data_IF_729826913661
#
_entry.id   IF_729826913661
#
_cell.length_a   1.000
_cell.length_b   1.000
_cell.length_c   1.000
_cell.angle_alpha   90.00
_cell.angle_beta   90.00
_cell.angle_gamma   90.00
#
_symmetry.space_group_name_H-M   'P 1'
#
loop_
_entity.id
_entity.type
_entity.pdbx_description
1 polymer ?
#
# COMPACT_ATOMS: atom_id res chain seq x y z
N UNK A 1 -9.03 32.90 21.85
CA UNK A 1 -9.32 31.95 20.87
C UNK A 1 -8.60 30.67 20.70
N UNK A 2 -8.85 29.47 21.42
CA UNK A 2 -7.76 28.23 21.04
C UNK A 2 -7.56 28.06 19.55
N UNK A 3 -6.48 27.35 19.83
CA UNK A 3 -5.95 26.47 18.35
C UNK A 3 -6.86 25.68 17.59
N UNK A 4 -7.71 24.99 18.40
CA UNK A 4 -9.22 24.06 17.60
C UNK A 4 -10.40 25.41 16.58
N UNK A 5 -10.36 26.55 17.72
CA UNK A 5 -11.57 27.18 17.22
C UNK A 5 -10.68 28.11 16.11
N UNK A 6 -10.18 28.33 16.17
CA UNK A 6 -8.74 29.03 15.08
C UNK A 6 -8.37 28.35 13.70
N UNK A 7 -8.52 27.16 14.04
CA UNK A 7 -8.44 26.16 12.90
C UNK A 7 -9.54 26.19 12.01
N UNK A 8 -10.58 25.79 12.72
CA UNK A 8 -11.86 25.57 12.70
C UNK A 8 -12.73 26.51 11.83
N UNK A 9 -12.24 27.82 12.18
CA UNK A 9 -12.74 29.36 11.12
C UNK A 9 -11.92 29.13 10.10
N UNK A 10 -10.78 28.85 10.31
CA UNK A 10 -10.19 28.53 8.69
C UNK A 10 -10.31 27.97 8.05
N UNK A 11 -10.93 26.51 8.07
CA UNK A 11 -11.80 25.62 7.42
C UNK A 11 -12.71 25.97 6.97
N UNK A 12 -13.51 26.73 7.82
CA UNK A 12 -14.93 27.02 7.41
C UNK A 12 -15.71 27.87 6.32
N UNK A 13 -14.47 29.02 6.60
CA UNK A 13 -13.74 30.14 5.63
C UNK A 13 -13.10 29.62 3.85
N UNK A 14 -13.64 29.48 2.90
CA UNK A 14 -13.56 29.54 1.31
C UNK A 14 -12.31 29.96 1.10
N UNK A 15 -12.09 31.06 1.54
CA UNK A 15 -10.67 32.17 1.33
C UNK A 15 -9.54 32.01 2.24
N UNK A 16 -9.68 31.01 3.41
CA UNK A 16 -8.44 30.97 4.05
C UNK A 16 -8.14 29.49 4.26
N UNK A 17 -9.41 28.48 4.03
CA UNK A 17 -8.91 26.96 4.25
C UNK A 17 -8.02 26.44 3.11
N UNK A 18 -7.62 26.32 2.00
CA UNK A 18 -6.96 26.22 0.87
C UNK A 18 -4.96 26.11 1.83
N UNK A 19 -5.29 27.25 2.90
CA UNK A 19 -3.80 27.47 3.56
C UNK A 19 -4.21 26.65 4.76
N UNK A 20 -4.84 25.85 5.09
CA UNK A 20 -4.91 25.49 6.35
C UNK A 20 -3.68 23.77 6.19
N UNK A 21 -3.57 23.33 4.80
CA UNK A 21 -2.29 22.52 4.41
C UNK A 21 -1.35 23.21 3.24
N UNK A 22 -0.79 22.98 3.67
CA UNK A 22 0.92 23.26 2.92
C UNK A 22 1.42 21.91 2.36
N UNK A 23 2.38 22.34 1.82
CA UNK A 23 2.74 21.56 0.38
C UNK A 23 2.71 19.75 1.16
N UNK A 24 3.65 20.05 1.93
CA UNK A 24 3.78 18.49 2.96
C UNK A 24 2.42 17.90 3.42
N UNK A 25 1.33 18.55 3.58
CA UNK A 25 0.62 17.99 4.05
C UNK A 25 -0.33 17.51 2.85
N UNK A 26 -0.52 18.50 2.26
CA UNK A 26 -1.02 17.49 0.75
C UNK A 26 -0.30 15.80 -0.26
N UNK A 27 1.02 16.43 -0.25
CA UNK A 27 1.61 15.32 -0.42
C UNK A 27 1.64 14.33 0.29
N UNK A 28 1.82 14.17 1.52
CA UNK A 28 1.34 13.01 2.90
C UNK A 28 -0.16 12.56 2.43
N UNK A 29 -1.11 13.24 2.23
CA UNK A 29 -2.49 13.12 2.17
C UNK A 29 -2.48 12.44 0.23
N UNK A 30 -1.76 12.63 -0.73
CA UNK A 30 -1.68 11.83 -1.53
C UNK A 30 -1.23 10.55 -2.45
N UNK A 31 -0.02 10.45 -1.21
CA UNK A 31 0.90 9.37 -0.45
C UNK A 31 0.17 8.32 0.41
N UNK A 32 -0.84 8.78 0.62
CA UNK A 32 -1.69 7.87 1.97
C UNK A 32 -2.87 7.15 1.17
N UNK A 33 -3.36 8.53 0.02
CA UNK A 33 -4.43 7.81 -0.74
C UNK A 33 -4.14 7.02 -1.51
N UNK A 34 -3.12 7.13 -2.34
CA UNK A 34 -2.68 6.98 -3.39
C UNK A 34 -1.41 6.21 -3.93
N UNK A 35 -0.57 5.01 -4.65
CA UNK A 35 0.05 4.33 -4.67
C UNK A 35 1.00 5.33 -5.73
N UNK A 36 1.56 6.18 -5.00
CA UNK A 36 2.41 7.65 -5.22
C UNK A 36 3.74 6.68 -6.34
N UNK A 37 4.26 5.76 -6.12
CA UNK A 37 5.58 5.05 -6.80
C UNK A 37 4.73 4.75 -8.35
N UNK A 38 3.90 4.05 -8.10
CA UNK A 38 2.97 3.79 -9.29
C UNK A 38 2.37 5.30 -10.46
N UNK A 39 2.08 6.17 -9.38
CA UNK A 39 1.47 7.24 -10.29
C UNK A 39 2.87 8.18 -10.58
N UNK A 40 3.74 8.34 -10.01
CA UNK A 40 5.09 9.29 -10.06
C UNK A 40 4.64 10.43 -9.91
N UNK A 41 4.10 10.83 -8.61
CA UNK A 41 3.19 12.02 -7.96
C UNK A 41 4.45 12.93 -7.39
N UNK A 42 4.11 13.81 -8.27
CA UNK A 42 5.14 15.11 -8.25
C UNK A 42 4.06 16.31 -7.95
N UNK A 43 4.65 17.74 -7.04
CA UNK A 43 4.48 18.70 -6.66
C UNK A 43 4.29 19.27 -8.09
N UNK A 44 4.06 21.02 -8.26
CA UNK A 44 3.31 21.52 -6.68
C UNK A 44 1.77 21.25 -6.28
N UNK A 45 1.62 20.76 -5.53
CA UNK A 45 0.00 19.95 -4.63
C UNK A 45 -0.56 20.99 -4.40
N UNK A 46 -1.95 21.15 -4.80
CA UNK A 46 -3.17 21.85 -4.28
C UNK A 46 -4.62 20.99 -3.97
N UNK A 47 -4.77 21.80 -3.07
CA UNK A 47 -6.47 21.04 -2.71
C UNK A 47 -7.56 21.75 -3.15
N UNK A 48 -8.77 21.00 -3.95
CA UNK A 48 -9.48 21.40 -4.26
C UNK A 48 -11.43 21.05 -2.94
N UNK A 49 -11.95 21.60 -2.89
CA UNK A 49 -12.77 21.44 -1.98
C UNK A 49 -14.05 21.50 -2.46
N UNK A 50 -14.47 20.30 -3.23
CA UNK A 50 -15.89 20.07 -3.99
C UNK A 50 -16.94 20.32 -2.40
N UNK A 51 -17.00 19.59 -1.23
CA UNK A 51 -17.76 19.94 -0.18
C UNK A 51 -17.01 19.53 0.99
N UNK A 52 -16.93 20.57 1.89
CA UNK A 52 -16.84 20.58 3.52
C UNK A 52 -17.93 20.34 4.45
N UNK A 53 -18.06 19.85 5.48
CA UNK A 53 -19.20 19.54 6.40
C UNK A 53 -18.49 19.48 7.36
N UNK A 54 -18.84 20.61 8.43
CA UNK A 54 -18.61 21.08 9.69
C UNK A 54 -19.14 19.77 10.65
N UNK A 55 -18.37 19.21 12.07
CA UNK A 55 -18.97 19.51 13.10
C UNK A 55 -20.00 17.87 13.06
N UNK A 56 -19.18 16.81 12.33
CA UNK A 56 -20.13 15.66 12.69
C UNK A 56 -19.66 14.91 13.58
N UNK A 57 -20.78 14.25 14.32
CA UNK A 57 -20.68 13.17 15.32
C UNK A 57 -21.33 11.82 14.66
N UNK A 58 -20.07 11.19 15.09
CA UNK A 58 -20.28 9.52 14.66
C UNK A 58 -20.80 9.10 15.80
N UNK A 59 -21.68 8.29 16.18
CA UNK A 59 -22.20 7.24 17.21
C UNK A 59 -21.40 6.16 17.24
N UNK A 60 -20.71 5.38 18.02
CA UNK A 60 -20.37 4.47 18.42
C UNK A 60 -21.31 3.06 18.21
N UNK A 61 -21.16 2.22 16.98
CA UNK A 61 -22.08 1.05 16.50
C UNK A 61 -22.07 0.02 17.76
N UNK A 62 -22.81 -0.11 18.42
CA UNK A 62 -22.04 -1.48 19.49
C UNK A 62 -22.50 -2.93 18.95
N UNK A 63 -21.81 -4.20 19.58
CA UNK A 63 -22.45 -5.12 19.10
C UNK A 63 -23.63 -5.81 20.19
N UNK A 64 -24.59 -5.90 19.70
CA UNK A 64 -25.02 -6.98 21.22
C UNK A 64 -25.46 -8.34 20.80
N UNK A 65 -24.92 -9.13 21.29
CA UNK A 65 -25.21 -10.70 21.15
C UNK A 65 -25.82 -11.24 22.42
N UNK A 66 -26.60 -12.01 22.39
CA UNK A 66 -27.49 -12.41 23.15
C UNK A 66 -27.37 -14.28 23.07
N UNK A 67 -27.31 -14.53 24.71
CA UNK A 67 -27.13 -16.20 24.17
C UNK A 67 -28.38 -16.50 25.10
N UNK A 68 -29.03 -17.06 24.87
CA UNK A 68 -30.44 -17.94 25.11
C UNK A 68 -30.30 -19.21 26.21
N UNK A 69 -30.46 -19.63 27.28
CA UNK A 69 -30.28 -20.72 28.13
C UNK A 69 -31.52 -21.05 28.32
N UNK A 70 -32.09 -22.01 28.38
CA UNK A 70 -33.09 -22.98 28.31
C UNK A 70 -32.47 -23.84 30.02
N UNK A 71 -32.96 -23.31 31.06
CA UNK A 71 -32.98 -24.36 31.95
C UNK A 71 -34.02 -25.32 31.92
N UNK A 72 -33.87 -26.39 32.58
CA UNK A 72 -34.20 -27.77 32.63
C UNK A 72 -36.25 -27.35 33.08
N UNK A 73 -36.60 -27.97 31.57
CA UNK A 73 -38.24 -27.54 32.33
C UNK A 73 -38.88 -26.81 31.55
N UNK A 74 -38.31 -26.65 30.49
CA UNK A 74 -39.67 -26.27 29.27
C UNK A 74 -39.90 -24.86 28.39
N UNK A 75 -39.14 -23.83 29.46
CA UNK A 75 -39.44 -22.91 29.67
C UNK A 75 -37.91 -22.05 29.51
N UNK A 76 -37.80 -21.00 27.98
CA UNK A 76 -36.30 -20.72 28.26
C UNK A 76 -36.27 -18.79 29.21
N UNK A 77 -35.63 -18.99 30.27
CA UNK A 77 -35.80 -17.97 31.08
C UNK A 77 -35.09 -17.28 31.26
N UNK A 78 -34.04 -17.76 30.73
CA UNK A 78 -32.56 -16.22 31.25
C UNK A 78 -32.49 -16.06 29.42
N UNK A 79 -31.91 -14.97 29.27
CA UNK A 79 -31.46 -14.24 28.40
C UNK A 79 -30.16 -13.43 28.77
N UNK A 80 -29.01 -13.96 28.53
CA UNK A 80 -27.51 -13.54 28.76
C UNK A 80 -27.35 -12.57 27.33
N UNK A 81 -26.84 -10.54 27.69
CA UNK A 81 -27.01 -10.30 26.63
C UNK A 81 -25.53 -9.51 26.70
N UNK A 82 -24.63 -9.72 26.06
CA UNK A 82 -23.10 -9.23 26.32
C UNK A 82 -23.13 -7.97 25.04
N UNK A 83 -23.03 -6.92 25.39
CA UNK A 83 -22.23 -5.55 24.65
C UNK A 83 -21.29 -5.39 24.77
N UNK A 84 -21.03 -5.46 23.26
CA UNK A 84 -19.31 -4.87 22.82
C UNK A 84 -18.98 -3.97 22.09
N UNK A 85 -18.48 -3.26 21.79
CA UNK A 85 -18.43 -2.01 20.88
C UNK A 85 -18.34 -0.61 21.42
N UNK A 86 -19.15 -0.85 23.14
CA UNK A 86 -19.33 0.66 23.25
C UNK A 86 -18.13 1.21 23.48
N UNK A 87 -17.36 1.83 22.99
CA UNK A 87 -16.01 2.74 23.25
C UNK A 87 -16.76 3.99 24.47
N UNK A 88 -15.50 4.53 24.66
CA UNK A 88 -15.61 5.78 25.87
C UNK A 88 -16.98 6.25 25.28
N UNK A 89 -17.91 6.55 26.18
CA UNK A 89 -19.22 7.34 26.07
C UNK A 89 -19.40 8.57 25.48
N UNK A 90 -18.08 8.83 24.80
CA UNK A 90 -18.36 10.17 23.97
C UNK A 90 -17.96 9.94 22.29
N UNK A 91 -19.13 10.22 21.42
CA UNK A 91 -18.84 10.00 20.04
C UNK A 91 -17.65 10.29 19.62
N UNK A 92 -17.20 9.92 18.72
CA UNK A 92 -16.05 10.17 18.19
C UNK A 92 -16.21 11.23 17.11
N UNK A 93 -15.59 12.68 17.98
CA UNK A 93 -16.00 13.99 16.94
C UNK A 93 -15.32 14.06 15.68
N UNK A 94 -15.89 14.36 14.41
CA UNK A 94 -15.06 15.01 13.03
C UNK A 94 -15.19 16.45 13.27
N UNK A 95 -14.81 16.74 13.19
CA UNK A 95 -14.51 18.45 12.96
C UNK A 95 -14.94 19.23 12.02
N UNK A 96 -14.16 18.18 10.95
CA UNK A 96 -15.00 18.32 9.06
C UNK A 96 -14.77 17.54 8.52
N UNK A 97 -15.57 17.18 7.62
CA UNK A 97 -15.48 16.19 6.74
C UNK A 97 -15.03 16.78 5.14
N UNK A 98 -14.01 16.21 4.35
CA UNK A 98 -14.05 16.90 2.78
C UNK A 98 -13.87 16.15 2.56
N UNK A 99 -14.82 15.99 0.99
CA UNK A 99 -14.78 15.38 0.05
C UNK A 99 -14.36 16.79 -1.46
N UNK A 100 -13.57 16.30 -1.99
CA UNK A 100 -12.71 16.80 -3.01
C UNK A 100 -11.69 16.45 -3.73
N UNK A 101 -10.79 17.03 -4.24
CA UNK A 101 -9.42 16.08 -4.84
C UNK A 101 -7.69 17.01 -4.36
N UNK A 102 -6.78 16.46 -4.40
CA UNK A 102 -5.54 17.05 -4.47
C UNK A 102 -5.25 16.75 -5.69
N UNK A 103 -4.65 18.06 -6.42
CA UNK A 103 -4.17 18.46 -7.52
C UNK A 103 -2.24 18.26 -7.37
N UNK A 104 -2.39 16.83 -8.24
CA UNK A 104 -0.47 16.99 -8.21
C UNK A 104 -0.41 16.41 -9.70
N UNK A 105 0.75 16.50 -9.74
CA UNK A 105 1.35 15.88 -11.20
C UNK A 105 1.85 14.58 -11.33
N UNK A 106 1.52 13.80 -12.27
CA UNK A 106 1.62 12.34 -12.23
C UNK A 106 2.56 12.52 -13.91
N UNK A 107 3.47 11.34 -13.50
CA UNK A 107 3.93 10.48 -15.16
C UNK A 107 2.80 9.45 -15.58
N UNK A 108 2.50 9.35 -16.65
CA UNK A 108 1.76 7.81 -17.18
C UNK A 108 2.75 6.86 -17.31
N UNK A 109 2.38 6.16 -16.48
CA UNK A 109 3.93 4.76 -16.16
C UNK A 109 2.89 3.91 -17.20
N UNK A 110 3.51 4.37 -18.13
CA UNK A 110 2.82 2.82 -19.55
C UNK A 110 3.67 2.65 -19.92
N UNK A 111 4.55 1.94 -19.52
CA UNK A 111 5.71 0.67 -19.97
C UNK A 111 4.70 -0.77 -20.07
N UNK A 112 4.81 -0.91 -21.51
CA UNK A 112 4.46 -1.95 -22.02
C UNK A 112 5.00 -3.05 -22.06
N UNK A 113 4.70 -4.26 -21.94
CA UNK A 113 5.68 -5.39 -22.25
C UNK A 113 5.86 -5.50 -23.35
N UNK A 114 7.33 -5.02 -24.03
CA UNK A 114 8.02 -5.34 -25.05
C UNK A 114 8.09 -6.90 -25.65
N UNK A 115 8.52 -7.57 -24.99
CA UNK A 115 8.92 -8.72 -25.41
C UNK A 115 8.42 -9.62 -24.33
N UNK A 116 7.51 -10.82 -24.57
CA UNK A 116 8.14 -11.90 -23.53
C UNK A 116 8.77 -12.92 -24.36
N UNK A 117 9.56 -13.47 -23.45
CA UNK A 117 10.30 -14.18 -23.80
C UNK A 117 9.98 -15.73 -23.61
N UNK A 118 9.34 -16.93 -23.71
CA UNK A 118 9.34 -18.10 -23.07
C UNK A 118 11.13 -18.90 -23.38
N UNK A 119 11.61 -19.09 -22.91
CA UNK A 119 12.72 -19.72 -23.19
C UNK A 119 13.84 -20.68 -22.56
N UNK A 120 13.02 -21.62 -22.57
CA UNK A 120 14.12 -23.22 -22.71
C UNK A 120 13.13 -24.30 -23.01
N UNK A 121 13.76 -25.00 -24.16
CA UNK A 121 13.29 -26.80 -24.31
C UNK A 121 13.75 -28.09 -23.70
N UNK A 122 13.06 -28.44 -22.71
CA UNK A 122 13.96 -29.80 -22.40
C UNK A 122 14.10 -31.06 -23.99
N UNK A 123 12.80 -30.64 -24.24
CA UNK A 123 12.97 -31.67 -25.86
C UNK A 123 14.36 -31.70 -27.03
N UNK A 124 14.68 -30.15 -26.71
CA UNK A 124 16.03 -30.33 -27.65
C UNK A 124 17.19 -30.58 -27.02
N UNK A 125 17.89 -30.96 -25.49
CA UNK A 125 18.65 -30.98 -25.14
C UNK A 125 19.55 -32.39 -25.62
N UNK A 126 19.09 -33.39 -26.21
CA UNK A 126 19.48 -34.58 -26.49
C UNK A 126 19.92 -34.20 -27.97
N UNK A 127 19.38 -33.44 -28.52
CA UNK A 127 19.98 -33.15 -29.97
C UNK A 127 20.82 -31.97 -29.95
N UNK A 128 20.90 -31.24 -28.96
CA UNK A 128 22.12 -30.21 -28.67
C UNK A 128 23.09 -30.61 -28.17
N UNK A 129 23.28 -32.01 -27.21
CA UNK A 129 24.49 -32.94 -27.19
C UNK A 129 24.86 -33.97 -28.07
N UNK A 130 23.90 -34.12 -29.05
CA UNK A 130 24.09 -34.91 -30.25
C UNK A 130 24.88 -34.12 -31.55
N UNK A 131 24.85 -32.86 -31.36
CA UNK A 131 25.17 -31.99 -32.47
C UNK A 131 26.55 -31.44 -32.02
N UNK A 132 27.06 -31.29 -30.62
CA UNK A 132 28.40 -30.84 -30.19
C UNK A 132 29.10 -32.38 -30.00
N UNK A 133 28.66 -33.48 -29.33
CA UNK A 133 29.28 -34.60 -28.99
C UNK A 133 29.33 -35.63 -30.15
N UNK A 134 28.49 -35.80 -31.01
CA UNK A 134 28.06 -36.83 -32.27
C UNK A 134 27.56 -37.61 -31.79
N UNK A 135 26.98 -37.95 -30.44
CA UNK A 135 26.30 -38.78 -30.07
C UNK A 135 26.11 -38.66 -28.10
N UNK A 136 24.79 -39.43 -28.14
CA UNK A 136 24.66 -39.30 -26.66
C UNK A 136 25.97 -40.30 -25.71
N UNK A 137 26.27 -39.99 -24.66
CA UNK A 137 27.18 -40.48 -23.49
C UNK A 137 25.95 -41.88 -23.25
N UNK A 138 27.18 -42.75 -23.60
CA UNK A 138 26.05 -44.25 -23.51
C UNK A 138 26.71 -44.78 -22.09
N UNK A 139 27.08 -43.84 -20.89
CA UNK A 139 26.62 -43.77 -19.38
C UNK A 139 25.90 -43.04 -18.89
N UNK A 140 24.74 -43.56 -18.34
CA UNK A 140 23.45 -42.55 -17.77
C UNK A 140 23.92 -41.39 -16.81
N UNK A 141 25.37 -41.52 -16.32
CA UNK A 141 25.65 -40.54 -15.38
C UNK A 141 26.50 -39.40 -15.74
N UNK A 142 26.99 -39.94 -17.21
CA UNK A 142 27.56 -38.69 -18.17
C UNK A 142 26.95 -38.00 -18.58
N UNK A 143 25.77 -38.92 -18.98
CA UNK A 143 24.29 -37.97 -19.71
C UNK A 143 23.82 -37.27 -18.77
N UNK A 144 23.86 -37.36 -17.87
CA UNK A 144 22.66 -36.60 -16.39
C UNK A 144 23.55 -35.49 -16.10
N UNK A 145 24.87 -35.54 -16.34
CA UNK A 145 25.74 -34.39 -15.85
C UNK A 145 26.20 -33.38 -17.26
N UNK A 146 25.74 -33.81 -18.40
CA UNK A 146 25.65 -33.05 -19.90
C UNK A 146 24.60 -32.65 -19.88
N UNK A 147 23.55 -32.90 -19.83
CA UNK A 147 21.78 -32.59 -19.69
C UNK A 147 21.82 -31.34 -19.08
N UNK A 148 22.67 -31.77 -17.71
CA UNK A 148 22.29 -30.51 -16.32
C UNK A 148 23.00 -29.81 -16.06
N UNK A 149 24.57 -29.42 -17.57
CA UNK A 149 25.64 -28.50 -17.16
C UNK A 149 24.76 -27.52 -18.61
N UNK A 150 23.65 -28.47 -19.77
CA UNK A 150 23.21 -27.35 -20.77
C UNK A 150 22.31 -26.70 -20.33
N UNK A 151 21.49 -27.25 -19.61
CA UNK A 151 20.07 -26.71 -19.05
C UNK A 151 20.32 -26.01 -17.99
N UNK A 152 20.93 -25.94 -17.32
CA UNK A 152 21.98 -24.82 -16.09
C UNK A 152 22.82 -23.67 -17.13
N UNK A 153 23.02 -24.03 -17.63
CA UNK A 153 23.80 -22.55 -18.94
C UNK A 153 22.44 -22.04 -19.67
N UNK A 154 22.10 -22.72 -20.51
CA UNK A 154 20.67 -22.25 -20.56
C UNK A 154 20.14 -20.90 -20.33
N UNK A 155 19.23 -21.85 -18.62
CA UNK A 155 18.40 -21.17 -17.66
C UNK A 155 19.84 -19.52 -17.47
N UNK A 156 20.77 -19.65 -17.18
CA UNK A 156 21.65 -18.39 -16.52
C UNK A 156 21.38 -17.52 -17.68
N UNK A 157 21.92 -18.03 -19.08
CA UNK A 157 21.71 -17.28 -20.17
C UNK A 157 20.63 -16.03 -19.96
N UNK A 158 19.61 -16.86 -19.87
CA UNK A 158 17.86 -16.32 -19.88
C UNK A 158 17.88 -15.75 -18.76
N UNK A 159 18.68 -15.14 -17.39
CA UNK A 159 18.26 -14.63 -16.09
C UNK A 159 19.06 -13.08 -16.15
N UNK A 160 18.44 -12.18 -16.07
CA UNK A 160 19.15 -10.99 -15.69
C UNK A 160 20.35 -10.97 -14.15
N UNK A 161 20.25 -12.07 -13.80
CA UNK A 161 20.84 -11.65 -12.93
C UNK A 161 21.67 -14.13 -12.60
N UNK A 162 22.43 -13.85 -13.19
CA UNK A 162 22.63 -15.73 -13.57
C UNK A 162 23.14 -16.33 -12.29
N UNK A 163 23.69 -15.06 -11.60
CA UNK A 163 25.11 -15.69 -9.91
C UNK A 163 23.83 -16.35 -9.13
N UNK A 164 22.04 -16.18 -9.02
CA UNK A 164 21.17 -16.35 -8.13
C UNK A 164 20.59 -17.88 -8.53
N UNK A 165 21.18 -18.20 -9.30
CA UNK A 165 21.20 -19.77 -10.26
C UNK A 165 22.48 -20.66 -9.60
N UNK A 166 22.09 -20.49 -8.27
CA UNK A 166 22.99 -22.17 -7.41
C UNK A 166 22.49 -23.63 -7.94
N UNK A 167 23.17 -24.67 -7.95
CA UNK A 167 23.32 -26.17 -8.03
C UNK A 167 21.86 -26.27 -7.03
N UNK A 168 21.97 -25.96 -5.80
CA UNK A 168 20.82 -26.19 -4.76
C UNK A 168 20.02 -25.44 -5.24
N UNK A 169 19.62 -23.94 -5.79
CA UNK A 169 18.65 -23.31 -6.44
C UNK A 169 18.14 -24.62 -7.49
N UNK A 170 18.66 -25.25 -8.43
CA UNK A 170 18.11 -25.58 -8.94
C UNK A 170 17.72 -26.75 -8.99
N UNK A 171 18.18 -27.81 -8.01
CA UNK A 171 17.65 -28.66 -7.70
C UNK A 171 16.39 -28.88 -6.51
N UNK A 172 16.49 -27.53 -5.84
CA UNK A 172 15.08 -27.09 -5.45
C UNK A 172 13.80 -26.93 -6.22
N UNK A 173 14.18 -26.39 -7.11
CA UNK A 173 13.64 -26.13 -8.74
C UNK A 173 13.15 -27.66 -9.09
N UNK A 174 13.96 -28.50 -9.26
CA UNK A 174 13.91 -29.65 -10.05
C UNK A 174 12.65 -30.48 -9.52
N UNK A 175 12.72 -30.17 -7.70
CA UNK A 175 11.81 -31.33 -6.69
C UNK A 175 10.63 -30.29 -7.13
N UNK A 176 10.36 -29.51 -6.57
CA UNK A 176 9.23 -28.15 -6.96
C UNK A 176 8.38 -28.64 -8.15
N UNK A 177 9.02 -29.22 -9.31
CA UNK A 177 8.35 -29.26 -10.08
C UNK A 177 7.77 -30.96 -10.31
N UNK A 178 8.42 -31.73 -9.59
CA UNK A 178 8.35 -33.25 -9.30
C UNK A 178 9.38 -34.05 -9.83
N UNK A 179 10.36 -33.42 -10.58
CA UNK A 179 11.37 -34.21 -11.08
C UNK A 179 12.62 -34.33 -10.01
N UNK A 180 13.38 -35.98 -9.99
CA UNK A 180 14.41 -36.21 -9.37
C UNK A 180 15.49 -36.07 -10.10
N UNK A 181 15.39 -35.57 -11.21
CA UNK A 181 16.82 -35.42 -12.33
C UNK A 181 15.83 -34.51 -13.73
N UNK A 182 17.79 -34.42 -14.33
CA UNK A 182 17.40 -33.27 -15.23
C UNK A 182 16.82 -34.64 -16.64
N UNK A 183 17.39 -35.86 -16.54
CA UNK A 183 16.82 -37.06 -17.45
C UNK A 183 15.14 -37.40 -17.02
N UNK A 184 15.02 -37.38 -15.61
CA UNK A 184 13.59 -37.35 -15.04
C UNK A 184 13.06 -36.49 -16.09
N UNK A 185 12.94 -35.19 -15.62
CA UNK A 185 12.71 -33.92 -16.11
C UNK A 185 12.33 -34.47 -18.14
N UNK A 186 13.44 -34.40 -18.38
CA UNK A 186 12.95 -35.09 -20.28
C UNK A 186 12.31 -36.18 -20.50
N UNK A 187 12.24 -37.44 -19.59
CA UNK A 187 11.57 -38.37 -19.64
C UNK A 187 9.96 -37.92 -19.13
N UNK A 188 9.61 -37.10 -18.50
CA UNK A 188 8.18 -36.99 -18.18
C UNK A 188 7.75 -35.77 -18.87
N UNK A 189 8.76 -34.88 -19.51
CA UNK A 189 8.67 -33.38 -20.26
C UNK A 189 8.42 -34.24 -21.73
N UNK A 190 8.35 -34.92 -22.30
CA UNK A 190 7.57 -35.44 -23.80
C UNK A 190 6.27 -35.59 -24.09
N UNK A 191 6.06 -34.18 -24.28
CA UNK A 191 4.14 -34.28 -24.19
C UNK A 191 3.82 -33.51 -22.95
N UNK A 192 4.48 -32.93 -22.14
CA UNK A 192 3.91 -32.16 -21.13
C UNK A 192 4.26 -30.95 -21.02
N UNK A 193 3.40 -29.91 -20.96
CA UNK A 193 3.16 -28.60 -20.66
C UNK A 193 4.35 -27.96 -19.16
N UNK A 194 5.55 -27.91 -19.18
CA UNK A 194 6.37 -28.01 -17.91
C UNK A 194 6.14 -26.09 -17.96
N UNK A 195 6.21 -25.40 -16.83
CA UNK A 195 6.65 -24.28 -16.31
C UNK A 195 7.71 -23.62 -17.13
N UNK A 196 7.17 -22.97 -17.68
CA UNK A 196 8.59 -21.93 -18.25
C UNK A 196 8.89 -20.77 -17.17
N UNK A 197 9.69 -20.35 -17.72
CA UNK A 197 10.25 -19.27 -16.92
C UNK A 197 9.61 -18.31 -17.93
N UNK A 198 9.21 -17.54 -17.39
CA UNK A 198 8.53 -15.97 -18.30
C UNK A 198 9.05 -14.98 -18.05
N UNK A 199 10.77 -14.48 -18.98
CA UNK A 199 11.40 -13.46 -19.43
C UNK A 199 10.26 -11.80 -19.69
N UNK A 200 9.82 -11.40 -18.88
CA UNK A 200 9.10 -10.14 -19.13
C UNK A 200 10.27 -8.93 -19.26
N UNK A 201 10.24 -8.13 -20.79
CA UNK A 201 10.83 -6.79 -21.02
C UNK A 201 10.01 -5.60 -20.93
N UNK A 202 9.98 -4.79 -20.14
CA UNK A 202 8.72 -3.56 -20.55
C UNK A 202 9.99 -2.36 -21.04
N UNK A 203 8.87 -1.65 -22.08
CA UNK A 203 9.59 -0.32 -22.59
C UNK A 203 10.28 0.10 -21.88
N UNK A 204 11.14 1.25 -22.23
CA UNK A 204 11.77 2.56 -21.67
C UNK A 204 10.29 3.55 -20.47
N UNK A 205 9.87 3.53 -19.66
CA UNK A 205 8.56 4.93 -19.85
C UNK A 205 8.95 6.31 -20.98
N UNK A 206 7.68 6.04 -21.24
CA UNK A 206 8.17 7.46 -22.30
C UNK A 206 8.37 8.51 -21.85
N UNK A 207 9.21 9.41 -22.17
CA UNK A 207 9.59 10.48 -22.08
C UNK A 207 8.66 11.85 -22.01
N UNK A 208 7.30 11.57 -21.03
CA UNK A 208 6.65 12.91 -21.14
C UNK A 208 6.36 13.45 -20.07
N UNK A 209 6.06 14.35 -19.90
CA UNK A 209 5.98 15.74 -18.94
C UNK A 209 4.82 15.64 -18.38
N UNK A 210 5.07 15.58 -17.17
CA UNK A 210 4.02 15.01 -15.45
C UNK A 210 3.11 15.97 -16.03
N UNK A 211 1.92 15.75 -16.26
CA UNK A 211 0.80 16.31 -15.95
C UNK A 211 -0.39 16.78 -15.21
N UNK A 212 -0.73 17.99 -14.60
CA UNK A 212 -1.57 18.20 -13.48
C UNK A 212 -3.04 17.03 -13.77
N UNK A 213 -2.80 16.15 -12.45
CA UNK A 213 -4.28 15.02 -12.49
C UNK A 213 -4.88 15.57 -10.86
N UNK A 214 -6.37 15.60 -11.19
CA UNK A 214 -6.91 15.99 -10.03
C UNK A 214 -7.01 14.62 -9.46
N UNK A 215 -7.08 14.08 -8.06
CA UNK A 215 -7.01 12.85 -7.31
C UNK A 215 -7.69 13.00 -6.30
N UNK A 216 -9.10 12.46 -6.44
CA UNK A 216 -10.26 12.71 -5.87
C UNK A 216 -10.19 12.01 -4.01
N UNK A 217 -10.31 12.58 -3.22
CA UNK A 217 -9.91 11.89 -1.85
C UNK A 217 -11.16 12.66 -0.86
N UNK A 218 -11.63 11.59 0.22
CA UNK A 218 -12.31 12.06 0.95
C UNK A 218 -11.92 12.26 2.34
N UNK A 219 -11.75 12.62 3.24
CA UNK A 219 -10.96 13.03 4.51
C UNK A 219 -11.66 13.39 5.83
N UNK A 220 -11.70 13.08 6.75
CA UNK A 220 -12.10 13.06 8.05
C UNK A 220 -10.86 13.77 8.61
N UNK A 221 -11.21 14.82 8.95
CA UNK A 221 -10.17 16.36 9.60
C UNK A 221 -10.71 16.41 10.88
N UNK A 222 -9.88 15.81 11.66
CA UNK A 222 -9.59 16.15 13.54
C UNK A 222 -8.47 17.32 13.93
N UNK A 223 -9.42 18.14 14.18
CA UNK A 223 -8.52 19.17 14.57
C UNK A 223 -8.40 18.64 16.41
N UNK A 224 -6.39 18.65 16.77
CA UNK A 224 -6.49 18.97 18.28
C UNK A 224 -5.40 19.55 19.00
N UNK A 225 -5.49 20.16 19.77
CA UNK A 225 -4.13 21.16 20.28
C UNK A 225 -3.55 20.07 20.85
N UNK A 226 -2.25 20.69 21.53
CA UNK A 226 -1.15 19.66 22.23
C UNK A 226 -1.94 19.17 23.56
N UNK A 227 -1.43 17.53 23.67
CA UNK A 227 -1.81 16.88 24.88
C UNK A 227 -2.68 15.50 24.63
N UNK A 228 -2.77 14.88 23.24
CA UNK A 228 -2.74 13.54 23.00
C UNK A 228 -1.54 13.02 22.82
N UNK A 229 -1.69 11.35 23.11
CA UNK A 229 -0.68 10.68 22.82
C UNK A 229 -0.68 10.11 21.66
N UNK A 230 0.09 9.75 20.88
CA UNK A 230 0.09 8.84 19.40
C UNK A 230 -0.62 7.48 19.50
N UNK A 231 -0.55 6.76 20.50
CA UNK A 231 -1.72 5.49 20.23
C UNK A 231 -2.74 6.41 20.58
N UNK A 232 -3.30 7.34 21.01
CA UNK A 232 -4.87 7.84 20.79
C UNK A 232 -4.92 8.05 19.52
N UNK A 233 -4.28 9.07 18.52
CA UNK A 233 -4.09 8.81 17.33
C UNK A 233 -4.41 8.15 16.27
N UNK A 234 -3.63 6.68 17.31
CA UNK A 234 -3.85 5.71 15.74
C UNK A 234 -5.02 4.93 16.62
N UNK A 235 -5.51 4.69 17.75
CA UNK A 235 -7.02 4.61 17.92
C UNK A 235 -8.30 4.88 17.30
N UNK A 236 -7.81 6.24 18.02
CA UNK A 236 -9.15 7.50 16.81
C UNK A 236 -9.39 7.13 15.58
N UNK A 237 -8.14 7.21 14.96
CA UNK A 237 -8.24 7.12 13.46
C UNK A 237 -8.94 5.85 12.71
N UNK A 238 -8.68 4.58 13.25
CA UNK A 238 -8.67 3.45 13.19
C UNK A 238 -10.38 3.46 13.00
N UNK A 239 -10.98 4.22 14.49
CA UNK A 239 -12.21 4.05 14.76
C UNK A 239 -13.28 4.78 13.95
N UNK A 240 -12.57 5.93 13.21
CA UNK A 240 -13.40 6.57 12.49
C UNK A 240 -13.34 5.81 11.05
N UNK A 241 -12.25 5.58 10.57
CA UNK A 241 -12.36 4.84 9.21
C UNK A 241 -13.23 3.70 9.31
N UNK A 242 -13.30 3.13 10.07
CA UNK A 242 -14.19 1.49 10.33
C UNK A 242 -15.85 2.43 10.16
N UNK A 243 -15.93 2.86 10.76
CA UNK A 243 -17.26 4.02 11.16
C UNK A 243 -17.95 4.53 9.77
N UNK A 244 -16.28 5.49 9.01
CA UNK A 244 -17.21 6.23 8.23
C UNK A 244 -17.04 5.37 6.59
N UNK A 245 -16.54 3.78 6.31
CA UNK A 245 -16.49 3.17 5.48
C UNK A 245 -18.02 2.36 5.04
N UNK A 246 -18.31 2.24 6.36
CA UNK A 246 -19.81 1.43 6.58
C UNK A 246 -21.02 2.07 6.48
N UNK A 247 -20.82 3.80 6.27
CA UNK A 247 -21.46 4.59 6.00
C UNK A 247 -21.20 5.36 4.44
N UNK A 248 -20.60 4.62 3.44
CA UNK A 248 -20.46 4.69 2.49
C UNK A 248 -19.67 5.91 1.80
N UNK A 249 -18.92 6.69 2.67
CA UNK A 249 -18.67 8.30 2.42
C UNK A 249 -16.84 8.59 2.02
N UNK A 250 -16.92 6.70 1.30
CA UNK A 250 -15.85 7.04 0.70
C UNK A 250 -15.88 7.16 -1.28
N UNK A 251 -14.81 7.66 -1.80
CA UNK A 251 -14.81 8.07 -3.09
C UNK A 251 -15.07 7.25 -4.08
N UNK A 252 -16.05 7.22 -4.88
CA UNK A 252 -16.11 6.51 -6.54
C UNK A 252 -14.60 5.89 -6.89
N UNK A 253 -14.49 4.85 -6.73
CA UNK A 253 -13.29 3.58 -6.96
C UNK A 253 -13.14 4.12 -8.89
N UNK A 254 -12.37 4.83 -9.11
CA UNK A 254 -11.74 4.73 -10.01
C UNK A 254 -10.39 3.82 -10.68
N UNK A 255 -10.28 3.21 -11.95
CA UNK A 255 -9.72 2.25 -12.20
C UNK A 255 -8.63 2.32 -12.65
N UNK A 256 -8.48 3.71 -13.32
CA UNK A 256 -7.06 4.51 -13.56
C UNK A 256 -6.32 4.95 -12.46
N UNK A 257 -6.96 4.93 -11.50
CA UNK A 257 -5.82 5.58 -10.25
C UNK A 257 -5.92 4.38 -9.10
N UNK A 258 -4.68 3.43 -8.85
CA UNK A 258 -4.81 2.94 -8.09
C UNK A 258 -4.52 3.23 -6.55
N UNK A 259 -5.86 3.10 -5.70
CA UNK A 259 -6.35 3.97 -4.78
C UNK A 259 -5.53 2.90 -3.87
N UNK A 260 -4.72 2.94 -2.55
CA UNK A 260 -4.24 2.14 -1.44
C UNK A 260 -5.82 2.45 -0.26
N UNK A 261 -5.88 3.76 -0.13
CA UNK A 261 -6.74 3.96 1.24
C UNK A 261 -8.13 4.70 0.36
N UNK A 262 -9.11 4.27 0.17
CA UNK A 262 -10.50 4.99 -0.28
C UNK A 262 -11.01 6.36 0.55
N UNK A 263 -10.75 6.41 1.85
CA UNK A 263 -11.06 7.41 3.04
C UNK A 263 -9.67 7.74 3.91
N UNK A 264 -9.31 8.83 3.75
CA UNK A 264 -8.45 9.48 4.71
C UNK A 264 -8.90 10.01 6.15
N UNK A 265 -8.09 9.91 7.52
CA UNK A 265 -7.70 10.63 8.66
C UNK A 265 -6.80 11.50 8.49
N UNK A 266 -7.61 13.12 8.84
CA UNK A 266 -6.08 14.20 8.68
C UNK A 266 -6.62 14.58 9.79
N UNK A 267 -4.94 14.39 10.28
CA UNK A 267 -4.97 15.40 11.71
C UNK A 267 -4.59 16.88 11.79
N UNK A 268 -4.97 17.47 11.96
CA UNK A 268 -4.61 19.00 11.87
C UNK A 268 -4.16 19.60 13.41
N UNK A 269 -2.89 19.77 13.77
CA UNK A 269 -2.04 19.80 15.17
C UNK A 269 -1.46 21.46 15.10
N UNK A 270 -1.33 21.54 16.18
CA UNK A 270 -0.31 22.85 16.62
C UNK A 270 1.31 22.33 15.79
N UNK A 271 1.92 23.26 14.87
CA UNK A 271 3.08 22.88 14.57
C UNK A 271 4.50 22.42 15.42
N UNK A 272 4.04 22.70 16.78
CA UNK A 272 4.82 22.62 17.98
C UNK A 272 4.76 21.06 18.60
N UNK A 273 3.89 20.65 17.61
CA UNK A 273 3.51 19.06 18.61
C UNK A 273 4.94 18.00 18.14
N UNK A 274 5.50 18.69 16.72
CA UNK A 274 7.35 17.91 16.50
C UNK A 274 7.94 18.39 16.79
N UNK A 275 7.64 19.45 18.12
CA UNK A 275 8.81 19.83 19.06
C UNK A 275 9.37 18.65 19.69
N UNK A 276 7.86 17.08 20.10
CA UNK A 276 7.96 16.23 21.38
C UNK A 276 9.27 15.29 20.59
N UNK A 277 10.80 15.21 21.72
CA UNK A 277 11.14 13.74 21.32
C UNK A 277 10.93 12.46 20.77
N UNK A 278 9.98 11.95 20.80
CA UNK A 278 9.27 10.78 20.76
C UNK A 278 8.52 10.83 18.87
N UNK A 279 8.56 11.43 18.59
CA UNK A 279 8.21 11.84 16.95
C UNK A 279 9.91 11.32 16.26
N UNK A 280 9.80 10.20 15.48
CA UNK A 280 11.36 9.84 14.47
C UNK A 280 11.82 10.83 14.25
N UNK A 281 13.04 11.61 14.28
CA UNK A 281 13.63 12.33 13.66
C UNK A 281 15.30 12.25 13.62
N UNK A 282 16.21 13.17 12.44
CA UNK A 282 16.94 13.48 13.20
C UNK A 282 18.17 14.47 13.14
N UNK A 283 18.75 15.15 14.03
CA UNK A 283 19.06 16.58 14.13
C UNK A 283 19.71 17.36 13.56
N UNK A 284 19.18 18.80 13.62
CA UNK A 284 19.45 20.14 13.15
C UNK A 284 19.64 21.07 13.66
N UNK A 285 18.81 22.20 13.30
CA UNK A 285 18.41 23.14 13.98
C UNK A 285 16.60 23.16 14.40
N UNK A 286 16.24 23.69 14.99
CA UNK A 286 14.67 22.95 15.67
C UNK A 286 13.78 23.03 14.20
N UNK A 287 13.93 23.93 13.39
CA UNK A 287 12.56 24.11 12.29
C UNK A 287 13.31 22.68 11.34
N UNK A 288 14.32 22.40 11.29
CA UNK A 288 14.72 21.48 9.89
C UNK A 288 14.77 20.15 10.89
N UNK A 289 14.12 19.97 12.79
CA UNK A 289 14.30 19.04 12.88
C UNK A 289 12.50 18.43 13.19
N UNK A 290 11.34 19.73 13.21
CA UNK A 290 10.31 19.65 12.84
C UNK A 290 9.87 19.17 11.53
N UNK A 291 10.35 20.02 10.73
CA UNK A 291 10.06 19.31 8.82
C UNK A 291 10.47 18.21 8.81
N UNK A 292 11.90 17.36 9.52
CA UNK A 292 12.12 16.22 9.34
C UNK A 292 11.55 15.27 9.93
N UNK A 293 10.66 15.69 11.58
CA UNK A 293 9.80 14.90 12.16
C UNK A 293 8.06 14.31 11.72
N UNK A 294 7.87 15.92 11.03
CA UNK A 294 6.77 15.81 10.02
C UNK A 294 6.89 14.82 8.97
N UNK A 295 8.02 14.65 8.06
CA UNK A 295 8.01 13.93 6.90
C UNK A 295 7.99 12.11 7.24
N UNK A 296 8.84 12.09 8.41
CA UNK A 296 8.87 10.92 9.02
C UNK A 296 7.52 10.24 9.37
N UNK A 297 6.90 11.28 9.95
CA UNK A 297 6.15 10.98 10.66
C UNK A 297 4.63 10.86 9.33
N UNK A 298 4.32 11.57 8.88
CA UNK A 298 3.64 10.94 7.21
C UNK A 298 3.87 10.11 6.58
N UNK A 299 5.14 9.81 6.52
CA UNK A 299 5.68 8.24 5.95
C UNK A 299 5.17 6.95 6.44
N UNK A 300 5.37 7.12 8.40
CA UNK A 300 5.00 5.91 8.51
C UNK A 300 3.30 6.33 8.87
N UNK A 301 2.81 6.69 9.25
CA UNK A 301 0.88 7.11 9.12
C UNK A 301 0.41 6.89 7.77
N UNK A 302 1.06 7.11 6.34
CA UNK A 302 0.46 6.95 5.46
C UNK A 302 -0.36 5.74 5.04
N UNK A 303 0.74 4.77 5.06
CA UNK A 303 0.31 3.27 5.10
C UNK A 303 -1.18 2.86 5.75
N UNK A 304 -1.57 3.48 7.35
CA UNK A 304 -2.44 3.83 7.89
C UNK A 304 -3.74 4.33 7.72
N UNK A 305 -3.35 5.37 6.41
CA UNK A 305 -4.62 6.26 5.29
C UNK A 305 -4.89 7.48 6.58
N UNK A 306 -3.74 7.35 6.74
CA UNK A 306 -3.86 8.74 8.12
C UNK A 306 -2.73 10.04 7.88
N UNK A 307 -3.00 11.40 7.19
CA UNK A 307 -2.55 12.05 7.04
C UNK A 307 -1.95 13.60 8.40
N UNK A 308 -0.89 13.79 8.11
CA UNK A 308 -0.73 14.56 9.61
C UNK A 308 -0.21 16.48 9.18
N UNK A 309 -1.22 17.28 9.16
CA UNK A 309 -0.94 19.16 8.97
C UNK A 309 -0.11 19.07 10.34
N UNK A 310 0.76 20.31 10.27
CA UNK A 310 1.13 21.03 11.36
C UNK A 310 0.85 22.82 11.12
N UNK A 311 -0.13 23.21 11.74
CA UNK A 311 -0.11 24.67 11.45
C UNK A 311 0.39 25.64 12.12
N UNK A 312 0.47 26.43 11.95
CA UNK A 312 1.43 27.64 12.97
C UNK A 312 0.06 28.20 14.13
N UNK A 313 0.01 28.40 14.50
CA UNK A 313 -0.88 29.32 15.96
C UNK A 313 -0.31 30.86 15.44
N UNK A 314 -1.10 31.41 14.58
CA UNK A 314 -1.51 32.79 14.30
C UNK A 314 -1.46 33.81 15.98
#
# INVERSE_FOLDING_TARGET
MNFVDATLIRIADPATRAAVFDQAALEQMAQAAYDADALALQGPYTAIFDQVTLGMSISTVGILEGTIRNQSGGMATDIHLQVAGLGPLLPARVDALWKGSVVARTMPSDGHITTVKVRFSVDDIDAEIVKDLGALPPDPADLETERRTRLIAEMRGAMAQPALLTDAAFDNWLSSIGASSVSDLVAHGKGSILPSVLQLQFSAPPDVAASPRQLPVAAAILIRDIGFSVAELLMQSKMLREQLSDRGIDVPKDRSLPAKNPFLVVWIVPITVFDDPSWPGAGGNQDALRADRRQKAGAWLGPEGIAIAGVSVA
#
